data_IF_672869378949
#
_entry.id   IF_672869378949
#
_cell.length_a   1.000
_cell.length_b   1.000
_cell.length_c   1.000
_cell.angle_alpha   90.00
_cell.angle_beta   90.00
_cell.angle_gamma   90.00
#
_symmetry.space_group_name_H-M   'P 1'
#
loop_
_entity.id
_entity.type
_entity.pdbx_description
1 polymer ?
#
# COMPACT_ATOMS: atom_id res chain seq x y z
N UNK A 1 -34.91 15.07 44.84
CA UNK A 1 -33.86 14.20 44.65
C UNK A 1 -33.60 15.10 43.08
N UNK A 2 -32.38 15.79 42.81
CA UNK A 2 -32.17 16.09 41.18
C UNK A 2 -31.59 15.54 40.99
N UNK A 3 -31.04 15.02 39.78
CA UNK A 3 -30.39 14.38 39.17
C UNK A 3 -29.62 14.98 38.06
N UNK A 4 -28.66 15.89 37.87
CA UNK A 4 -28.25 16.67 36.87
C UNK A 4 -27.56 15.75 35.88
N UNK A 5 -27.83 15.83 34.94
CA UNK A 5 -26.87 15.05 33.81
C UNK A 5 -26.19 15.97 32.86
N UNK A 6 -25.14 16.44 32.67
CA UNK A 6 -24.72 17.03 32.09
C UNK A 6 -23.67 16.36 30.70
N UNK A 7 -24.49 16.40 29.48
CA UNK A 7 -24.31 15.88 28.47
C UNK A 7 -23.29 17.19 27.87
N UNK A 8 -21.60 16.34 27.48
CA UNK A 8 -21.11 17.43 26.73
C UNK A 8 -20.98 17.47 24.99
N UNK A 9 -22.27 18.14 24.50
CA UNK A 9 -22.11 18.12 23.30
C UNK A 9 -20.69 18.63 22.86
N UNK A 10 -20.12 17.76 22.06
CA UNK A 10 -19.16 18.36 20.86
C UNK A 10 -19.44 18.62 19.65
N UNK A 11 -19.42 19.96 19.08
CA UNK A 11 -20.18 21.05 17.98
C UNK A 11 -19.22 20.11 17.08
N UNK A 12 -20.10 19.84 15.36
CA UNK A 12 -19.63 19.27 14.51
C UNK A 12 -18.68 20.42 13.59
N UNK A 13 -18.02 19.90 12.87
CA UNK A 13 -17.16 21.08 11.71
C UNK A 13 -17.45 20.50 10.43
N UNK A 14 -17.59 22.00 9.55
CA UNK A 14 -18.11 21.47 8.16
C UNK A 14 -16.84 21.18 7.38
N UNK A 15 -17.78 19.45 6.19
CA UNK A 15 -16.34 19.19 5.38
C UNK A 15 -16.39 20.00 3.91
N UNK A 16 -16.00 20.04 3.26
CA UNK A 16 -15.77 19.89 1.76
C UNK A 16 -15.56 19.00 0.52
N UNK A 17 -16.64 18.96 -0.10
CA UNK A 17 -16.27 18.13 -1.28
C UNK A 17 -15.70 18.91 -2.75
N UNK A 18 -14.83 18.32 -2.89
CA UNK A 18 -14.55 19.15 -4.39
C UNK A 18 -14.53 18.07 -5.47
N UNK A 19 -15.53 17.75 -6.03
CA UNK A 19 -15.60 17.05 -7.37
C UNK A 19 -15.90 18.27 -8.95
N UNK A 20 -14.79 17.95 -9.89
CA UNK A 20 -15.34 19.35 -11.21
C UNK A 20 -15.52 20.04 -10.78
N UNK A 21 -15.25 21.01 -10.01
CA UNK A 21 -15.21 22.71 -10.60
C UNK A 21 -16.29 23.44 -9.99
N UNK A 22 -17.46 23.44 -8.98
CA UNK A 22 -18.07 24.12 -8.21
C UNK A 22 -18.05 24.01 -7.07
N UNK A 23 -17.77 25.27 -6.36
CA UNK A 23 -17.79 25.57 -4.68
C UNK A 23 -19.00 26.02 -4.50
N UNK A 24 -20.14 25.23 -3.31
CA UNK A 24 -20.94 25.70 -2.94
C UNK A 24 -20.72 25.97 -1.09
N UNK A 25 -21.01 26.94 -0.81
CA UNK A 25 -20.62 27.41 0.58
C UNK A 25 -22.21 27.24 1.55
N UNK A 26 -22.31 26.99 2.58
CA UNK A 26 -23.28 26.38 3.37
C UNK A 26 -22.99 27.15 4.79
N UNK A 27 -23.77 28.56 5.03
CA UNK A 27 -23.42 28.47 7.00
C UNK A 27 -24.83 28.40 7.66
N UNK A 28 -24.16 27.47 8.90
CA UNK A 28 -25.32 27.13 9.52
C UNK A 28 -25.24 28.46 10.89
N UNK A 29 -26.78 28.95 10.56
CA UNK A 29 -26.98 29.98 12.01
C UNK A 29 -27.83 29.25 13.23
N UNK A 30 -27.54 29.49 14.57
CA UNK A 30 -27.60 29.08 15.26
C UNK A 30 -28.81 29.61 16.48
N UNK A 31 -30.01 29.28 16.40
CA UNK A 31 -30.86 29.37 17.21
C UNK A 31 -30.71 29.11 18.76
N UNK A 32 -31.20 29.62 19.66
CA UNK A 32 -31.05 28.86 21.12
C UNK A 32 -32.36 27.73 21.72
N UNK A 33 -32.16 27.33 22.48
CA UNK A 33 -33.11 25.61 22.26
C UNK A 33 -34.80 26.56 23.67
N UNK A 34 -35.30 25.95 23.07
CA UNK A 34 -36.85 26.43 24.24
C UNK A 34 -36.62 25.14 24.79
N UNK A 35 -37.38 25.96 26.03
CA UNK A 35 -37.54 24.99 27.30
C UNK A 35 -38.82 24.75 27.67
N UNK A 36 -38.76 22.99 26.96
CA UNK A 36 -39.63 22.07 27.42
C UNK A 36 -39.56 20.82 27.31
N UNK A 37 -39.93 19.89 28.35
CA UNK A 37 -39.33 18.81 28.44
C UNK A 37 -40.30 17.75 27.52
N UNK A 38 -40.01 17.35 26.68
CA UNK A 38 -40.31 15.60 26.31
C UNK A 38 -39.65 15.27 24.85
N UNK A 39 -38.81 14.11 25.27
CA UNK A 39 -38.15 13.77 24.05
C UNK A 39 -36.84 14.49 23.47
N UNK A 40 -35.65 13.90 22.78
CA UNK A 40 -34.67 14.65 22.16
C UNK A 40 -35.06 14.63 21.11
N UNK A 41 -35.30 15.64 20.43
CA UNK A 41 -35.23 15.90 18.68
C UNK A 41 -34.07 15.82 18.13
N UNK A 42 -33.60 14.37 17.63
CA UNK A 42 -32.62 14.63 16.60
C UNK A 42 -32.70 15.04 15.40
N UNK A 43 -32.88 16.05 15.11
CA UNK A 43 -32.33 17.31 13.91
C UNK A 43 -31.37 17.03 12.94
N UNK A 44 -31.48 15.60 12.40
CA UNK A 44 -30.72 15.05 10.93
C UNK A 44 -30.98 16.51 10.14
N UNK A 45 -30.26 16.94 10.01
CA UNK A 45 -30.20 18.57 8.79
C UNK A 45 -29.89 17.13 7.32
N UNK A 46 -30.69 16.78 7.20
CA UNK A 46 -29.97 15.77 5.82
C UNK A 46 -30.32 16.53 4.04
N UNK A 47 -29.39 16.21 3.80
CA UNK A 47 -29.10 16.58 2.05
C UNK A 47 -30.60 16.21 1.64
N UNK A 48 -32.12 16.79 2.21
CA UNK A 48 -33.27 16.30 1.24
C UNK A 48 -33.70 17.56 0.15
N UNK A 49 -32.52 18.06 -0.47
CA UNK A 49 -33.53 18.33 -1.50
C UNK A 49 -33.53 17.78 -3.00
N UNK A 50 -34.13 18.36 -3.77
CA UNK A 50 -34.11 16.90 -4.87
C UNK A 50 -32.82 16.96 -5.68
N UNK A 51 -31.59 17.42 -5.61
CA UNK A 51 -30.53 17.29 -5.86
C UNK A 51 -29.95 15.81 -5.54
N UNK A 52 -30.41 15.43 -4.05
CA UNK A 52 -29.77 14.73 -3.38
C UNK A 52 -30.30 12.86 -3.44
N UNK A 53 -31.32 12.89 -4.19
CA UNK A 53 -32.02 11.72 -4.30
C UNK A 53 -31.53 11.33 -5.52
N UNK A 54 -31.29 12.26 -6.71
CA UNK A 54 -30.27 11.97 -8.26
C UNK A 54 -29.40 11.87 -7.99
N UNK A 55 -28.45 12.29 -7.38
CA UNK A 55 -26.88 12.21 -6.96
C UNK A 55 -26.67 10.61 -6.14
N UNK A 56 -27.11 10.54 -5.15
CA UNK A 56 -26.96 9.21 -4.27
C UNK A 56 -28.61 8.55 -4.17
N UNK A 57 -29.09 7.77 -5.09
CA UNK A 57 -29.94 7.00 -4.61
C UNK A 57 -29.71 6.00 -3.79
N UNK A 58 -30.48 5.66 -2.11
CA UNK A 58 -30.43 4.74 -1.32
C UNK A 58 -30.28 5.67 -0.51
N UNK A 59 -28.85 6.59 0.14
CA UNK A 59 -28.20 7.48 1.36
C UNK A 59 -29.57 7.82 1.71
N UNK A 60 -30.73 8.73 1.11
CA UNK A 60 -31.16 9.28 1.91
C UNK A 60 -32.31 8.34 2.78
N UNK A 61 -32.58 7.15 2.09
CA UNK A 61 -33.61 6.16 2.48
C UNK A 61 -32.57 5.47 3.43
N UNK A 62 -31.80 4.77 3.87
CA UNK A 62 -30.88 4.45 4.64
C UNK A 62 -30.61 5.17 5.90
N UNK A 63 -30.55 6.90 5.72
CA UNK A 63 -30.56 7.86 6.90
C UNK A 63 -31.42 8.00 7.62
N UNK A 64 -32.98 7.75 7.04
CA UNK A 64 -34.31 8.03 7.50
C UNK A 64 -34.47 6.50 8.06
N UNK A 65 -34.36 4.69 7.82
CA UNK A 65 -34.24 3.69 7.94
C UNK A 65 -33.78 3.91 9.49
N UNK A 66 -32.48 4.29 9.56
CA UNK A 66 -31.91 4.65 10.86
C UNK A 66 -31.81 5.15 11.66
N UNK A 67 -32.40 6.76 11.18
CA UNK A 67 -33.19 7.57 12.35
C UNK A 67 -34.27 7.12 13.15
N UNK A 68 -35.05 5.74 12.16
CA UNK A 68 -36.46 5.39 12.43
C UNK A 68 -36.24 4.29 13.37
N UNK A 69 -35.28 3.22 13.37
CA UNK A 69 -34.79 2.38 13.40
C UNK A 69 -34.20 2.82 15.63
N UNK A 70 -33.52 3.72 15.40
CA UNK A 70 -33.08 4.59 16.60
C UNK A 70 -33.62 4.99 17.62
N UNK A 71 -35.09 5.70 16.64
CA UNK A 71 -36.30 6.06 17.93
C UNK A 71 -37.37 4.84 17.89
N UNK A 72 -37.20 4.13 17.57
CA UNK A 72 -38.13 2.37 17.83
C UNK A 72 -37.79 1.38 18.92
N UNK A 73 -36.29 1.41 18.43
CA UNK A 73 -34.93 0.60 19.01
C UNK A 73 -34.86 1.62 20.61
N UNK A 74 -34.54 2.86 21.13
CA UNK A 74 -33.73 3.84 21.73
C UNK A 74 -32.13 3.58 21.60
N UNK A 75 -32.20 2.79 20.72
CA UNK A 75 -30.39 2.03 20.34
C UNK A 75 -29.97 3.13 18.94
N UNK A 76 -29.73 3.93 19.12
CA UNK A 76 -29.09 5.03 18.13
C UNK A 76 -27.97 4.76 17.62
N UNK A 77 -26.89 3.46 18.27
CA UNK A 77 -25.77 2.98 17.63
C UNK A 77 -26.17 1.78 16.66
N UNK A 78 -26.98 0.95 17.54
CA UNK A 78 -27.21 -0.22 16.59
C UNK A 78 -28.13 -0.53 15.40
N UNK A 79 -28.81 0.93 15.30
CA UNK A 79 -29.60 1.20 13.94
C UNK A 79 -28.92 1.95 13.08
N UNK A 80 -27.66 3.00 13.67
CA UNK A 80 -26.57 3.77 12.72
C UNK A 80 -25.82 2.24 11.61
N UNK A 81 -25.21 1.18 13.09
CA UNK A 81 -24.46 0.18 12.42
C UNK A 81 -25.47 -0.87 11.22
N UNK A 82 -26.76 -0.71 11.14
CA UNK A 82 -27.28 -1.64 10.28
C UNK A 82 -27.83 -1.23 9.00
N UNK A 83 -27.81 0.40 9.17
CA UNK A 83 -27.94 0.80 7.83
C UNK A 83 -26.86 1.60 6.95
N UNK A 84 -25.59 1.43 7.92
CA UNK A 84 -24.54 1.52 7.55
C UNK A 84 -24.19 1.01 6.17
N UNK A 85 -24.10 -0.33 5.93
CA UNK A 85 -24.10 -0.87 4.43
C UNK A 85 -24.82 -0.03 2.97
N UNK A 86 -26.32 0.39 3.38
CA UNK A 86 -27.28 1.38 2.77
C UNK A 86 -26.42 2.69 2.50
N UNK A 87 -25.60 3.23 3.26
CA UNK A 87 -25.10 4.24 3.82
C UNK A 87 -23.82 4.34 2.63
N UNK A 88 -23.03 3.41 2.77
CA UNK A 88 -21.56 3.32 1.69
C UNK A 88 -22.02 2.42 0.73
N UNK A 89 -21.92 3.13 -0.41
CA UNK A 89 -22.02 2.44 -1.86
C UNK A 89 -20.67 1.92 -1.98
N UNK A 90 -20.78 0.21 -2.61
CA UNK A 90 -19.66 -0.08 -3.38
C UNK A 90 -18.88 0.59 -4.23
N UNK A 91 -19.24 1.72 -4.83
CA UNK A 91 -18.80 2.74 -5.52
C UNK A 91 -18.34 3.60 -4.93
N UNK A 92 -17.99 3.97 -3.72
CA UNK A 92 -17.13 4.91 -3.20
C UNK A 92 -15.90 4.34 -2.83
N UNK A 93 -15.10 4.94 -3.37
CA UNK A 93 -13.32 4.91 -3.05
C UNK A 93 -13.71 5.65 -1.84
N UNK A 94 -13.10 5.37 -0.92
CA UNK A 94 -13.53 5.69 0.76
C UNK A 94 -12.17 6.33 0.44
N UNK A 95 -12.22 7.35 0.06
CA UNK A 95 -10.80 8.45 0.63
C UNK A 95 -11.42 9.64 1.35
N UNK A 96 -11.68 9.50 2.59
CA UNK A 96 -12.14 10.06 3.48
C UNK A 96 -11.23 10.72 4.15
N UNK A 97 -10.82 12.10 4.46
CA UNK A 97 -9.99 12.71 5.28
C UNK A 97 -11.11 12.53 6.71
N UNK A 98 -11.01 11.63 7.31
CA UNK A 98 -11.13 11.64 8.70
C UNK A 98 -10.10 11.16 9.88
N UNK A 99 -9.96 12.24 10.80
CA UNK A 99 -9.21 12.04 11.61
C UNK A 99 -9.12 10.61 11.99
N UNK A 100 -8.16 9.41 12.34
CA UNK A 100 -7.48 7.95 12.26
C UNK A 100 -8.55 7.38 13.58
N UNK A 101 -9.07 8.37 14.42
CA UNK A 101 -9.69 8.22 15.75
C UNK A 101 -11.38 8.34 15.60
N UNK A 102 -11.96 8.65 14.49
CA UNK A 102 -13.67 8.52 14.77
C UNK A 102 -13.72 7.30 14.11
N UNK A 103 -14.55 6.83 15.05
CA UNK A 103 -15.29 4.94 15.00
C UNK A 103 -15.62 5.02 13.96
N UNK A 104 -16.62 5.78 13.54
CA UNK A 104 -17.46 5.51 12.02
C UNK A 104 -16.11 5.31 10.66
N UNK A 105 -15.46 5.75 10.98
CA UNK A 105 -14.30 5.95 10.08
C UNK A 105 -13.68 4.67 9.86
N UNK A 106 -13.50 4.13 10.96
CA UNK A 106 -12.94 3.05 11.16
C UNK A 106 -13.68 1.55 10.89
N UNK A 107 -15.09 1.98 11.08
CA UNK A 107 -15.97 1.32 11.14
C UNK A 107 -16.34 1.41 9.44
N UNK A 108 -16.28 2.14 8.36
CA UNK A 108 -16.26 2.02 7.07
C UNK A 108 -15.33 1.78 6.18
N UNK A 109 -13.76 1.79 7.14
CA UNK A 109 -12.80 1.45 6.28
C UNK A 109 -12.90 -0.43 6.57
N UNK A 110 -13.03 -0.63 7.43
CA UNK A 110 -13.11 -2.46 7.97
C UNK A 110 -14.64 -3.29 7.11
N UNK A 111 -15.61 -2.49 6.91
CA UNK A 111 -16.64 -2.85 6.38
C UNK A 111 -16.70 -2.76 4.64
N UNK A 112 -15.42 -1.68 4.21
CA UNK A 112 -15.10 -1.71 3.01
C UNK A 112 -14.20 -2.98 2.61
N UNK A 113 -13.48 -3.32 3.70
CA UNK A 113 -12.35 -4.13 3.74
C UNK A 113 -13.16 -5.92 3.67
N UNK A 114 -14.55 -5.69 4.45
CA UNK A 114 -14.81 -6.84 5.13
C UNK A 114 -15.86 -7.60 3.77
N UNK A 115 -16.27 -6.29 2.70
CA UNK A 115 -16.95 -6.82 1.78
C UNK A 115 -16.25 -7.06 0.82
N UNK A 116 -15.14 -7.05 0.14
CA UNK A 116 -13.73 -6.87 -0.47
C UNK A 116 -13.67 -8.67 -0.38
N UNK A 117 -13.15 -8.48 0.86
CA UNK A 117 -13.10 -10.35 1.22
C UNK A 117 -14.28 -11.30 1.13
N UNK A 118 -15.25 -10.99 1.21
CA UNK A 118 -16.27 -11.25 1.51
C UNK A 118 -17.49 -11.46 -0.20
N UNK A 119 -16.86 -10.68 -0.48
CA UNK A 119 -17.44 -11.00 -2.39
C UNK A 119 -16.47 -11.90 -2.96
N UNK A 120 -15.57 -12.23 -2.85
CA UNK A 120 -14.36 -12.55 -3.53
C UNK A 120 -13.68 -11.94 -4.08
N UNK A 121 -13.57 -10.12 -3.87
CA UNK A 121 -12.68 -9.64 -4.84
C UNK A 121 -11.25 -9.48 -4.48
N UNK A 122 -11.15 -9.77 -3.77
CA UNK A 122 -9.52 -9.60 -3.02
C UNK A 122 -8.87 -10.70 -3.96
N UNK A 123 -9.47 -11.87 -4.49
CA UNK A 123 -8.69 -13.10 -4.88
C UNK A 123 -9.51 -13.62 -6.39
N UNK A 124 -8.68 -13.38 -7.70
CA UNK A 124 -9.25 -13.74 -8.77
C UNK A 124 -9.87 -14.58 -8.34
N UNK A 125 -10.79 -15.14 -9.51
CA UNK A 125 -11.95 -16.63 -9.35
C UNK A 125 -10.76 -17.12 -9.43
N UNK A 126 -10.73 -18.43 -8.27
CA UNK A 126 -9.98 -19.45 -8.45
C UNK A 126 -9.12 -19.89 -6.87
N UNK A 127 -8.61 -18.64 -6.26
CA UNK A 127 -7.68 -17.93 -5.08
C UNK A 127 -8.56 -18.57 -3.96
N UNK A 128 -9.08 -19.57 -3.64
CA UNK A 128 -10.21 -19.65 -2.36
C UNK A 128 -9.76 -20.55 -1.44
N UNK A 129 -9.32 -19.52 -0.18
CA UNK A 129 -8.67 -20.37 1.26
C UNK A 129 -7.51 -20.46 1.38
N UNK A 130 -6.63 -20.73 2.24
CA UNK A 130 -5.64 -20.66 3.00
C UNK A 130 -5.29 -22.36 3.07
N UNK A 131 -4.25 -22.98 2.25
CA UNK A 131 -3.78 -24.73 2.50
C UNK A 131 -3.90 -25.25 1.10
N UNK A 132 -4.43 -24.26 0.09
CA UNK A 132 -4.03 -24.64 -1.57
C UNK A 132 -2.92 -23.96 -2.61
N UNK A 133 -2.54 -25.07 -3.26
CA UNK A 133 -1.32 -25.01 -3.88
C UNK A 133 -1.61 -23.26 -5.07
N UNK A 134 -1.04 -22.71 -4.85
CA UNK A 134 -1.36 -21.69 -5.70
C UNK A 134 -0.91 -21.48 -6.86
N UNK A 135 -1.90 -21.74 -8.19
CA UNK A 135 -1.38 -21.67 -9.46
C UNK A 135 -0.36 -20.32 -9.90
N UNK A 136 0.58 -20.36 -10.70
CA UNK A 136 0.71 -19.23 -11.05
C UNK A 136 -0.31 -18.36 -11.58
N UNK A 137 -0.32 -16.76 -10.88
CA UNK A 137 -1.52 -15.47 -11.27
C UNK A 137 -1.02 -15.13 -12.58
N UNK A 138 -1.78 -14.73 -13.49
CA UNK A 138 -1.83 -14.01 -14.70
C UNK A 138 -1.36 -12.54 -14.42
N UNK A 139 -0.43 -11.98 -15.02
CA UNK A 139 0.12 -10.78 -15.00
C UNK A 139 -0.93 -9.43 -14.28
N UNK A 140 -2.55 -9.60 -15.48
CA UNK A 140 -3.36 -8.78 -14.65
C UNK A 140 -4.02 -9.31 -13.54
N UNK A 141 -4.40 -10.44 -13.25
CA UNK A 141 -4.54 -10.94 -11.74
C UNK A 141 -3.18 -10.17 -10.47
N UNK A 142 -2.20 -10.52 -10.91
CA UNK A 142 -1.29 -9.96 -9.94
C UNK A 142 -1.59 -8.65 -9.80
N UNK A 143 -1.13 -7.73 -11.05
CA UNK A 143 -1.65 -6.66 -10.72
C UNK A 143 -3.13 -5.90 -10.13
N UNK A 144 -4.36 -6.30 -10.15
CA UNK A 144 -5.11 -6.43 -9.75
C UNK A 144 -4.75 -6.72 -8.34
N UNK A 145 -4.42 -8.04 -7.67
CA UNK A 145 -4.51 -8.41 -6.24
C UNK A 145 -3.36 -6.85 -5.77
N UNK A 146 -2.26 -6.26 -6.62
CA UNK A 146 -1.34 -6.10 -5.90
C UNK A 146 -1.69 -4.41 -5.53
N UNK A 147 -3.10 -4.08 -6.71
CA UNK A 147 -3.65 -2.37 -6.23
C UNK A 147 -4.65 -2.52 -5.33
N UNK A 148 -5.36 -3.95 -5.53
CA UNK A 148 -6.24 -4.11 -4.03
C UNK A 148 -5.47 -3.90 -2.27
N UNK A 149 -4.50 -4.51 -2.27
CA UNK A 149 -4.34 -4.95 -1.27
C UNK A 149 -2.95 -3.96 -0.83
N UNK A 150 -2.31 -2.75 -1.55
CA UNK A 150 -1.86 -1.55 -1.48
C UNK A 150 -3.01 -0.83 -1.11
N UNK A 151 -4.16 -0.73 -1.44
CA UNK A 151 -5.66 0.50 -0.91
C UNK A 151 -5.77 -0.41 0.55
N UNK A 152 -6.08 -1.79 0.66
CA UNK A 152 -6.29 -2.02 1.87
C UNK A 152 -4.95 -1.79 3.01
N UNK A 153 -3.97 -2.10 2.85
CA UNK A 153 -2.77 -1.83 3.71
C UNK A 153 -2.46 0.10 4.22
N UNK A 154 -2.62 0.42 3.22
CA UNK A 154 -2.76 2.46 2.93
C UNK A 154 -3.79 2.53 4.13
N UNK A 155 -4.99 2.04 4.18
CA UNK A 155 -5.82 2.27 5.21
C UNK A 155 -6.15 1.86 6.32
N UNK A 156 -5.32 0.47 6.51
CA UNK A 156 -5.18 -0.23 7.45
C UNK A 156 -4.20 0.78 8.63
N UNK A 157 -3.05 0.97 7.81
CA UNK A 157 -1.96 2.06 7.85
C UNK A 157 -2.61 3.36 8.28
N UNK A 158 -3.70 3.77 8.10
CA UNK A 158 -4.23 4.76 8.53
C UNK A 158 -4.70 5.48 9.57
N UNK A 159 -5.44 3.78 9.85
CA UNK A 159 -5.92 3.33 11.31
C UNK A 159 -4.98 3.00 12.41
N UNK A 160 -3.60 2.87 12.30
CA UNK A 160 -2.35 2.47 12.89
C UNK A 160 -2.05 1.06 12.82
N UNK A 161 -3.02 0.18 12.23
CA UNK A 161 -2.48 -1.27 11.95
C UNK A 161 -1.71 -1.65 10.67
N UNK A 162 -0.16 -1.74 11.27
CA UNK A 162 0.84 -2.28 9.79
C UNK A 162 0.91 -3.81 9.78
N UNK A 163 -0.06 -4.26 8.63
CA UNK A 163 0.17 -5.73 8.70
C UNK A 163 1.82 -6.39 8.98
N UNK A 164 3.02 -5.28 8.07
CA UNK A 164 4.28 -6.14 8.12
C UNK A 164 5.24 -5.40 9.60
N UNK A 165 4.58 -4.82 10.45
CA UNK A 165 4.73 -4.78 11.78
C UNK A 165 3.45 -4.65 13.09
N UNK A 166 2.43 -5.89 13.14
CA UNK A 166 1.45 -5.92 14.37
C UNK A 166 1.96 -5.80 15.48
N UNK A 167 0.84 -4.97 15.65
CA UNK A 167 1.13 -4.70 17.33
C UNK A 167 -0.04 -5.59 18.08
N UNK A 168 -0.06 -6.20 18.42
CA UNK A 168 -1.21 -7.39 19.14
C UNK A 168 -1.97 -5.89 20.15
N UNK A 169 -1.87 -5.31 21.05
CA UNK A 169 -2.30 -4.45 22.07
C UNK A 169 -3.54 -3.16 20.82
N UNK A 170 -2.76 -2.89 20.16
CA UNK A 170 -3.69 -2.22 18.84
C UNK A 170 -4.20 -3.03 18.42
N UNK A 171 -4.20 -4.30 17.82
CA UNK A 171 -5.47 -5.07 16.96
C UNK A 171 -6.51 -5.25 17.99
N UNK A 172 -6.09 -6.04 19.62
CA UNK A 172 -6.82 -6.08 20.53
C UNK A 172 -7.54 -4.61 20.81
N UNK A 173 -7.15 -3.55 20.92
CA UNK A 173 -8.02 -2.54 20.84
C UNK A 173 -9.02 -2.33 19.68
N UNK A 174 -8.22 -2.26 18.56
CA UNK A 174 -9.49 -2.22 17.58
C UNK A 174 -10.93 -3.14 17.50
N UNK A 175 -10.35 -4.08 18.25
CA UNK A 175 -11.37 -5.18 18.22
C UNK A 175 -12.12 -5.21 19.26
N UNK A 176 -11.72 -4.45 20.31
CA UNK A 176 -13.11 -4.41 21.40
C UNK A 176 -13.44 -3.06 20.68
N UNK A 177 -13.54 -2.06 20.10
CA UNK A 177 -14.03 -1.23 19.99
C UNK A 177 -15.47 -1.51 18.87
N UNK A 178 -14.93 -2.75 17.84
CA UNK A 178 -15.78 -2.70 16.72
C UNK A 178 -17.44 -3.88 17.88
N UNK A 179 -16.45 -4.52 18.73
CA UNK A 179 -17.01 -5.81 19.29
C UNK A 179 -18.06 -4.25 20.36
N UNK A 180 -18.08 -3.50 21.02
CA UNK A 180 -18.57 -2.67 21.43
C UNK A 180 -19.64 -1.64 20.72
N UNK A 181 -19.09 -1.72 19.44
CA UNK A 181 -20.19 -1.08 18.30
C UNK A 181 -20.84 -2.28 17.86
N UNK A 182 -20.84 -3.41 17.64
CA UNK A 182 -21.52 -4.59 17.25
C UNK A 182 -21.54 -4.81 15.92
N UNK A 183 -20.31 -4.82 15.53
CA UNK A 183 -20.02 -5.50 14.40
C UNK A 183 -19.14 -7.13 14.65
N UNK A 184 -19.81 -7.62 13.86
CA UNK A 184 -19.39 -8.98 13.94
C UNK A 184 -18.08 -9.71 13.52
N UNK A 185 -16.79 -8.51 12.65
CA UNK A 185 -15.78 -8.42 12.44
C UNK A 185 -14.78 -9.30 12.63
N UNK A 186 -14.14 -9.95 12.64
CA UNK A 186 -12.88 -10.73 13.07
C UNK A 186 -11.56 -10.13 12.73
N UNK A 187 -11.18 -8.77 13.00
CA UNK A 187 -9.93 -8.18 12.80
C UNK A 187 -8.48 -9.66 12.41
N UNK A 188 -8.70 -10.12 13.03
CA UNK A 188 -7.27 -11.42 12.77
C UNK A 188 -7.62 -12.02 11.87
N UNK A 189 -9.04 -12.57 11.58
CA UNK A 189 -9.09 -13.29 10.40
C UNK A 189 -8.91 -12.61 8.87
N UNK A 190 -9.40 -11.51 8.94
CA UNK A 190 -8.82 -10.14 7.82
C UNK A 190 -7.28 -9.99 7.89
N UNK A 191 -6.63 -9.96 8.89
CA UNK A 191 -5.21 -10.00 8.50
C UNK A 191 -4.86 -11.55 7.87
N UNK A 192 -5.42 -12.44 8.44
CA UNK A 192 -4.22 -13.48 8.16
C UNK A 192 -5.13 -14.01 6.76
N UNK A 193 -5.88 -13.28 5.91
CA UNK A 193 -5.99 -13.35 4.99
C UNK A 193 -5.49 -12.45 3.63
N UNK A 194 -5.33 -11.06 4.58
CA UNK A 194 -4.29 -10.31 3.66
C UNK A 194 -2.66 -10.83 3.89
N UNK A 195 -2.48 -11.34 4.92
CA UNK A 195 -1.08 -12.00 5.14
C UNK A 195 -0.48 -12.93 4.23
N UNK A 196 -1.70 -13.75 3.93
CA UNK A 196 -2.01 -15.22 2.66
C UNK A 196 -1.28 -14.39 1.15
N UNK A 197 -2.68 -13.24 1.66
CA UNK A 197 -2.32 -12.47 -0.47
C UNK A 197 -0.83 -11.55 -0.34
N UNK A 198 -0.37 -11.27 0.67
CA UNK A 198 0.84 -10.84 0.84
C UNK A 198 1.95 -11.49 0.21
N UNK A 199 1.83 -12.98 1.08
CA UNK A 199 2.37 -14.13 0.81
C UNK A 199 2.25 -14.98 -1.11
N UNK A 200 1.58 -14.54 -1.30
CA UNK A 200 0.90 -15.17 -3.04
C UNK A 200 1.71 -14.25 -3.63
N UNK A 201 1.40 -12.73 -3.51
CA UNK A 201 2.23 -11.90 -4.63
C UNK A 201 3.61 -12.06 -3.94
N UNK A 202 4.01 -11.79 -2.85
CA UNK A 202 5.59 -12.07 -2.60
C UNK A 202 6.26 -13.11 -3.58
N UNK A 203 5.52 -14.00 -3.64
CA UNK A 203 6.46 -15.43 -4.51
C UNK A 203 5.84 -15.65 -5.77
N UNK A 204 5.35 -14.11 -6.37
CA UNK A 204 4.96 -14.35 -7.83
C UNK A 204 6.69 -13.63 -8.72
N UNK A 205 7.07 -13.86 -9.58
CA UNK A 205 7.96 -13.52 -10.61
C UNK A 205 7.46 -11.95 -10.75
N UNK A 206 8.38 -11.43 -10.86
CA UNK A 206 8.33 -9.84 -11.46
C UNK A 206 7.85 -9.99 -12.85
N UNK A 207 6.48 -9.69 -13.53
CA UNK A 207 6.09 -9.54 -14.84
C UNK A 207 6.56 -8.13 -15.46
N UNK A 208 7.06 -8.32 -16.73
CA UNK A 208 7.03 -7.44 -17.99
C UNK A 208 5.89 -6.15 -18.00
N UNK A 209 6.32 -4.88 -16.99
CA UNK A 209 5.10 -3.60 -17.34
C UNK A 209 5.37 -2.97 -18.40
N UNK A 210 4.68 -2.11 -19.57
CA UNK A 210 4.35 -1.06 -19.52
C UNK A 210 4.63 0.06 -18.75
N UNK A 211 5.37 1.16 -19.45
CA UNK A 211 5.17 2.55 -18.69
C UNK A 211 4.01 3.33 -18.35
N UNK A 212 3.66 3.41 -17.19
CA UNK A 212 2.22 3.59 -16.72
C UNK A 212 1.59 2.93 -15.83
N UNK A 213 1.92 1.67 -15.79
CA UNK A 213 1.74 0.29 -15.15
C UNK A 213 2.87 -0.09 -14.03
N UNK A 214 2.12 0.01 -13.15
CA UNK A 214 2.63 -0.06 -11.95
C UNK A 214 3.65 -1.98 -11.78
N UNK A 215 4.78 -1.94 -11.90
CA UNK A 215 5.04 -3.43 -11.66
C UNK A 215 4.94 -3.89 -10.38
N UNK A 216 4.78 -5.19 -9.49
CA UNK A 216 4.95 -5.58 -8.38
C UNK A 216 6.26 -4.73 -7.23
N UNK A 217 6.02 -4.12 -6.50
CA UNK A 217 7.25 -3.85 -5.29
C UNK A 217 7.45 -4.98 -4.77
N UNK A 218 9.17 -4.93 -4.64
CA UNK A 218 10.10 -5.95 -4.12
C UNK A 218 11.56 -5.85 -4.65
N UNK A 219 12.36 -7.07 -4.30
CA UNK A 219 13.48 -7.44 -4.56
C UNK A 219 13.56 -8.71 -5.71
N UNK A 220 13.85 -8.77 -6.77
CA UNK A 220 14.10 -9.75 -7.82
C UNK A 220 15.18 -10.33 -8.43
N UNK A 221 15.25 -11.40 -8.60
CA UNK A 221 16.81 -11.82 -8.90
C UNK A 221 16.44 -12.48 -10.41
N UNK A 222 17.29 -12.08 -11.95
CA UNK A 222 16.95 -13.30 -12.68
C UNK A 222 18.44 -14.31 -12.87
N UNK A 223 18.32 -15.20 -13.32
CA UNK A 223 19.73 -16.62 -13.68
C UNK A 223 20.64 -16.02 -14.57
N UNK A 224 20.37 -14.48 -15.04
CA UNK A 224 20.83 -13.74 -16.33
C UNK A 224 20.06 -14.21 -17.51
N UNK A 225 21.02 -14.29 -18.65
CA UNK A 225 20.50 -14.11 -19.77
C UNK A 225 19.93 -15.63 -20.37
N UNK A 226 18.95 -15.73 -21.39
CA UNK A 226 18.20 -16.78 -22.07
C UNK A 226 18.69 -16.45 -23.47
N UNK A 227 19.26 -17.20 -23.82
CA UNK A 227 20.08 -17.42 -25.54
C UNK A 227 21.48 -16.98 -26.04
N UNK A 228 21.84 -16.40 -24.74
CA UNK A 228 23.75 -15.91 -24.74
C UNK A 228 23.70 -14.62 -25.44
N UNK A 229 22.78 -13.88 -25.57
CA UNK A 229 23.02 -12.57 -25.31
C UNK A 229 23.32 -11.67 -24.08
N UNK A 230 22.66 -10.72 -23.91
CA UNK A 230 22.69 -9.92 -22.70
C UNK A 230 21.25 -9.88 -22.25
N UNK A 231 21.34 -9.91 -21.05
CA UNK A 231 19.75 -9.65 -20.32
C UNK A 231 19.80 -8.21 -19.94
N UNK A 232 18.79 -7.76 -20.87
CA UNK A 232 18.69 -6.15 -20.86
C UNK A 232 17.37 -6.19 -20.17
N UNK A 233 17.05 -4.92 -19.25
CA UNK A 233 16.47 -4.39 -18.28
C UNK A 233 16.30 -2.84 -17.53
N UNK A 234 14.85 -2.06 -17.87
CA UNK A 234 14.60 -0.61 -17.77
C UNK A 234 13.50 -0.76 -16.62
N UNK A 235 13.48 0.05 -15.40
CA UNK A 235 12.65 0.08 -14.90
C UNK A 235 12.37 2.12 -15.42
N UNK A 236 10.94 2.39 -14.85
CA UNK A 236 10.60 3.66 -15.20
C UNK A 236 9.68 4.32 -14.64
N UNK A 237 9.36 5.94 -14.31
CA UNK A 237 9.00 6.13 -13.10
C UNK A 237 6.80 6.10 -13.57
N UNK A 238 6.17 6.54 -12.72
CA UNK A 238 4.83 6.69 -13.60
C UNK A 238 4.99 7.27 -14.84
N UNK A 239 5.46 8.31 -15.25
CA UNK A 239 5.48 9.47 -16.55
C UNK A 239 6.20 9.03 -17.54
N UNK A 240 6.95 7.57 -17.72
CA UNK A 240 7.58 6.85 -18.37
C UNK A 240 9.16 7.32 -18.71
N UNK A 241 9.41 7.64 -17.68
CA UNK A 241 10.89 8.31 -17.17
C UNK A 241 11.62 7.16 -17.48
N UNK A 242 12.93 6.95 -17.82
CA UNK A 242 14.15 5.78 -16.97
C UNK A 242 13.97 6.50 -15.78
N UNK A 243 14.26 4.99 -14.87
CA UNK A 243 14.61 5.17 -13.35
C UNK A 243 15.80 4.87 -13.36
N UNK A 244 16.25 3.41 -13.97
CA UNK A 244 17.34 2.82 -14.17
C UNK A 244 17.19 2.18 -14.87
N UNK A 245 18.82 1.48 -15.86
CA UNK A 245 18.78 0.45 -16.57
C UNK A 245 19.73 -0.24 -16.61
N UNK A 246 20.29 -1.17 -16.98
CA UNK A 246 20.89 -2.17 -16.61
C UNK A 246 21.03 -3.40 -17.89
N UNK A 247 22.19 -3.89 -18.15
CA UNK A 247 22.87 -5.03 -18.46
C UNK A 247 23.49 -5.70 -18.03
N UNK A 248 23.55 -7.39 -18.33
CA UNK A 248 24.22 -8.36 -17.40
C UNK A 248 24.40 -9.60 -18.50
N UNK A 249 25.68 -10.18 -18.33
CA UNK A 249 25.59 -11.22 -18.95
C UNK A 249 25.67 -12.59 -18.50
N UNK A 250 25.31 -12.02 -16.83
CA UNK A 250 25.18 -12.91 -15.79
C UNK A 250 23.89 -12.87 -14.83
N UNK A 251 23.86 -13.21 -13.74
CA UNK A 251 23.18 -13.15 -12.59
C UNK A 251 23.10 -11.92 -12.02
N UNK A 252 21.49 -10.87 -11.87
CA UNK A 252 21.50 -9.76 -11.59
C UNK A 252 20.50 -9.71 -10.50
N UNK A 253 20.27 -8.40 -9.72
CA UNK A 253 19.37 -8.29 -8.60
C UNK A 253 18.97 -6.76 -9.28
N UNK A 254 17.54 -6.87 -9.46
CA UNK A 254 16.45 -5.36 -9.36
C UNK A 254 15.65 -5.32 -7.64
N UNK A 255 15.60 -3.73 -7.58
CA UNK A 255 15.03 -3.89 -6.30
C UNK A 255 13.28 -2.35 -7.59
N UNK A 256 12.66 -2.97 -7.51
CA UNK A 256 11.24 -2.23 -7.41
C UNK A 256 10.87 -1.38 -6.41
N UNK A 257 10.41 -0.31 -6.94
CA UNK A 257 10.25 0.28 -6.09
C UNK A 257 8.54 0.80 -6.17
N UNK A 258 7.89 0.87 -5.09
CA UNK A 258 6.44 1.23 -5.16
C UNK A 258 6.00 2.56 -5.98
N UNK A 259 7.00 3.51 -6.17
CA UNK A 259 7.18 4.48 -7.38
C UNK A 259 6.86 4.21 -8.70
N UNK A 260 7.94 3.02 -8.86
CA UNK A 260 7.69 2.61 -10.37
C UNK A 260 6.50 2.35 -10.68
N UNK A 261 6.64 2.88 -12.62
CA UNK A 261 5.59 3.08 -13.30
C UNK A 261 5.47 2.11 -14.31
N UNK A 262 6.71 1.13 -14.40
CA UNK A 262 7.00 0.31 -15.27
C UNK A 262 8.32 -0.40 -15.05
N UNK A 263 8.45 -1.88 -15.51
CA UNK A 263 9.35 -2.61 -15.54
C UNK A 263 9.72 -3.49 -17.05
N UNK A 264 10.76 -3.25 -17.81
CA UNK A 264 10.64 -3.49 -19.37
C UNK A 264 11.95 -4.85 -19.23
N UNK A 265 11.94 -6.00 -19.30
CA UNK A 265 13.00 -6.90 -19.80
C UNK A 265 13.28 -7.16 -20.96
N UNK A 266 14.41 -7.98 -21.46
CA UNK A 266 14.61 -8.74 -22.93
C UNK A 266 15.95 -9.29 -22.74
N UNK A 267 15.66 -10.62 -23.31
CA UNK A 267 16.58 -11.63 -23.41
C UNK A 267 17.09 -12.53 -22.12
N UNK A 268 16.26 -11.91 -20.43
CA UNK A 268 16.38 -11.83 -19.53
C UNK A 268 15.77 -13.59 -19.16
N UNK A 269 16.15 -14.78 -18.28
CA UNK A 269 15.60 -15.70 -17.21
C UNK A 269 14.68 -14.80 -16.78
N UNK A 270 13.63 -15.67 -16.48
CA UNK A 270 12.60 -15.21 -14.90
C UNK A 270 13.02 -14.46 -13.94
N UNK A 271 12.58 -13.43 -13.75
CA UNK A 271 12.80 -12.61 -12.49
C UNK A 271 12.18 -13.33 -11.33
N UNK A 272 12.99 -13.46 -10.37
CA UNK A 272 12.20 -14.50 -9.17
C UNK A 272 12.63 -13.55 -8.18
N UNK A 273 11.53 -13.65 -6.99
CA UNK A 273 11.54 -12.92 -5.42
C UNK A 273 12.96 -13.36 -4.86
N UNK A 274 13.15 -12.64 -4.24
CA UNK A 274 14.57 -12.55 -3.23
C UNK A 274 14.30 -11.77 -1.69
N UNK A 275 14.44 -12.47 -1.01
CA UNK A 275 14.40 -12.04 0.62
C UNK A 275 15.93 -11.15 0.65
N UNK A 276 15.47 -9.65 0.48
CA UNK A 276 17.22 -8.91 1.09
C UNK A 276 16.17 -8.04 1.58
N UNK A 277 16.61 -8.51 2.99
CA UNK A 277 16.27 -7.70 4.40
C UNK A 277 16.69 -6.20 4.53
N UNK A 278 16.73 -5.77 5.84
CA UNK A 278 17.54 -4.38 6.43
C UNK A 278 19.05 -4.13 6.16
N UNK A 279 19.30 -3.11 6.19
CA UNK A 279 20.87 -2.70 6.50
C UNK A 279 21.65 -4.07 7.33
N UNK A 280 22.61 -4.38 6.98
CA UNK A 280 23.35 -5.41 8.04
C UNK A 280 24.52 -3.95 8.42
N UNK A 281 24.20 -3.78 9.72
CA UNK A 281 25.12 -2.49 10.27
C UNK A 281 26.13 -3.29 11.03
N UNK A 282 26.68 -4.48 10.52
CA UNK A 282 27.89 -4.75 11.06
C UNK A 282 28.68 -5.11 9.83
N UNK A 283 27.78 -5.46 8.52
CA UNK A 283 28.98 -4.75 7.80
C UNK A 283 29.60 -4.15 6.86
N UNK A 284 31.04 -3.65 6.37
CA UNK A 284 31.60 -2.43 5.89
C UNK A 284 30.80 -1.88 4.47
N UNK A 285 30.42 -0.59 4.72
CA UNK A 285 29.70 -0.01 3.06
C UNK A 285 31.01 0.31 2.33
N UNK A 286 30.49 0.29 1.44
CA UNK A 286 31.19 0.43 -0.01
C UNK A 286 31.04 1.97 -0.51
N UNK A 287 32.34 2.83 -0.18
CA UNK A 287 32.89 4.25 -1.12
C UNK A 287 31.86 4.37 -2.30
N UNK A 288 30.31 5.02 -2.31
CA UNK A 288 30.14 5.09 -3.71
C UNK A 288 30.57 6.25 -4.83
N UNK A 289 31.38 7.17 -4.31
CA UNK A 289 31.67 8.46 -4.97
C UNK A 289 32.46 8.32 -6.36
N UNK A 290 34.01 7.34 -6.01
CA UNK A 290 34.74 7.16 -6.97
C UNK A 290 35.42 5.95 -6.33
N UNK A 291 34.80 4.31 -6.71
CA UNK A 291 35.32 3.38 -5.89
C UNK A 291 35.77 2.29 -6.98
N UNK A 292 36.82 1.71 -6.70
CA UNK A 292 36.96 0.52 -7.60
C UNK A 292 37.81 -0.17 -6.22
N UNK A 293 37.26 -1.79 -6.21
CA UNK A 293 37.87 -2.53 -5.17
C UNK A 293 37.78 -4.39 -5.88
N UNK A 294 38.83 -5.10 -5.25
CA UNK A 294 39.22 -6.56 -5.61
C UNK A 294 38.22 -6.78 -4.62
N UNK A 295 37.19 -7.80 -5.04
CA UNK A 295 36.35 -8.85 -4.13
C UNK A 295 36.75 -9.88 -3.91
N UNK A 296 36.88 -10.18 -1.92
CA UNK A 296 37.27 -10.43 -1.14
C UNK A 296 38.53 -9.93 -0.68
N UNK A 297 39.16 -8.75 -0.93
CA UNK A 297 39.89 -8.08 -0.78
C UNK A 297 39.86 -6.68 -0.19
N UNK A 298 39.52 -6.00 -0.79
CA UNK A 298 38.74 -4.39 -0.21
C UNK A 298 37.10 -4.37 0.06
N UNK A 299 36.80 -5.42 -0.37
CA UNK A 299 35.37 -5.58 -0.33
C UNK A 299 34.82 -7.18 0.14
N UNK A 300 33.87 -7.17 0.90
CA UNK A 300 33.01 -8.81 0.68
C UNK A 300 31.70 -8.90 -0.16
N UNK A 301 31.42 -10.17 -0.79
CA UNK A 301 30.77 -10.65 -1.42
C UNK A 301 29.44 -10.65 -0.89
N UNK A 302 28.39 -9.91 -1.39
CA UNK A 302 27.20 -9.76 -0.42
C UNK A 302 26.22 -8.98 -1.49
N UNK A 303 25.07 -8.39 -0.63
CA UNK A 303 24.24 -7.84 -2.04
C UNK A 303 23.89 -6.17 -0.74
N UNK A 304 24.26 -4.99 -1.92
CA UNK A 304 24.15 -3.89 -1.14
C UNK A 304 23.14 -3.03 -1.99
N UNK A 305 22.99 -1.73 -1.17
CA UNK A 305 21.81 -1.11 -1.80
C UNK A 305 22.68 0.35 -1.17
N UNK A 306 22.77 0.85 -2.83
CA UNK A 306 22.90 2.58 -2.34
C UNK A 306 21.52 3.25 -2.79
N UNK A 307 21.42 4.52 -2.60
CA UNK A 307 19.99 5.67 -2.79
C UNK A 307 20.53 5.97 -4.08
N UNK A 308 20.98 5.64 -4.99
CA UNK A 308 21.20 6.24 -6.31
C UNK A 308 22.47 7.39 -6.56
N UNK A 309 22.59 8.55 -7.01
CA UNK A 309 23.54 9.53 -7.24
C UNK A 309 24.04 10.05 -5.73
N UNK A 310 25.13 10.87 -5.73
CA UNK A 310 25.83 11.02 -4.56
C UNK A 310 25.28 12.54 -4.52
N UNK A 311 24.73 13.07 -5.43
CA UNK A 311 24.46 14.88 -5.62
C UNK A 311 22.93 14.90 -6.12
N UNK A 312 22.61 13.99 -6.61
CA UNK A 312 20.82 13.75 -7.37
C UNK A 312 20.94 14.45 -9.18
N UNK A 313 22.25 14.79 -9.40
CA UNK A 313 22.13 15.84 -10.89
C UNK A 313 23.45 14.51 -11.67
N UNK A 314 24.06 14.45 -11.48
CA UNK A 314 25.06 13.10 -12.15
C UNK A 314 24.50 11.61 -12.28
N UNK A 315 24.35 11.05 -12.71
CA UNK A 315 24.07 9.50 -13.05
C UNK A 315 25.21 8.67 -12.25
N UNK A 316 24.21 7.63 -10.90
CA UNK A 316 25.47 6.68 -10.06
C UNK A 316 25.29 5.60 -11.13
N UNK A 317 26.74 5.36 -11.44
CA UNK A 317 27.09 4.51 -12.73
C UNK A 317 27.75 3.30 -11.51
N UNK A 318 27.45 1.94 -11.66
CA UNK A 318 28.35 0.70 -11.24
C UNK A 318 28.46 -0.34 -12.20
N UNK A 319 29.49 -0.84 -12.20
CA UNK A 319 29.58 -2.26 -12.83
C UNK A 319 30.60 -3.38 -11.82
N UNK A 320 29.91 -4.55 -12.27
CA UNK A 320 30.66 -5.68 -11.85
C UNK A 320 31.71 -6.50 -12.88
N UNK A 321 32.62 -6.63 -12.65
CA UNK A 321 34.00 -7.29 -13.03
C UNK A 321 34.47 -8.27 -12.93
N UNK A 322 34.99 -9.24 -13.80
CA UNK A 322 35.91 -9.94 -13.96
C UNK A 322 37.18 -10.05 -13.29
N UNK A 323 38.27 -11.29 -13.19
CA UNK A 323 39.07 -11.13 -12.52
C UNK A 323 40.53 -10.12 -13.10
N UNK A 324 40.25 -10.30 -14.84
CA UNK A 324 40.69 -9.38 -15.76
C UNK A 324 40.05 -7.57 -15.81
N UNK A 325 39.54 -7.43 -15.53
CA UNK A 325 38.58 -6.16 -15.70
C UNK A 325 37.09 -6.35 -16.32
N UNK A 326 36.92 -7.29 -16.77
CA UNK A 326 36.16 -7.18 -18.03
C UNK A 326 34.64 -7.16 -17.46
N UNK A 327 33.46 -5.94 -17.94
CA UNK A 327 32.60 -5.75 -17.07
C UNK A 327 32.05 -6.32 -18.01
N UNK A 328 30.99 -7.39 -17.02
CA UNK A 328 30.03 -8.28 -17.43
C UNK A 328 28.31 -8.00 -16.94
N UNK A 329 28.44 -6.88 -16.02
CA UNK A 329 27.13 -6.83 -15.21
C UNK A 329 27.24 -5.30 -15.02
N UNK A 330 26.43 -4.15 -15.18
CA UNK A 330 26.23 -3.03 -15.30
C UNK A 330 25.16 -2.02 -15.09
N UNK A 331 25.18 -0.73 -14.50
CA UNK A 331 23.58 -0.30 -14.51
C UNK A 331 23.95 0.99 -14.38
N UNK A 332 22.85 2.01 -14.52
CA UNK A 332 22.80 3.42 -14.67
C UNK A 332 21.90 3.98 -14.04
N UNK A 333 21.30 5.38 -13.25
CA UNK A 333 20.51 5.65 -12.15
C UNK A 333 21.10 6.86 -12.08
N UNK A 334 19.91 7.88 -12.04
CA UNK A 334 19.83 8.92 -11.60
C UNK A 334 19.58 9.75 -10.14
N UNK A 335 18.91 9.21 -9.13
CA UNK A 335 18.21 8.96 -8.28
C UNK A 335 17.77 8.23 -7.21
N UNK A 336 17.19 6.85 -7.70
CA UNK A 336 16.22 5.72 -7.06
C UNK A 336 17.34 5.16 -6.55
N UNK A 337 17.09 4.47 -5.46
CA UNK A 337 17.63 3.05 -5.22
C UNK A 337 18.06 2.46 -5.94
N UNK A 338 19.49 1.76 -5.67
CA UNK A 338 19.68 0.57 -7.02
C UNK A 338 20.25 -0.80 -5.86
N UNK A 339 19.65 -2.00 -6.18
CA UNK A 339 20.46 -2.98 -5.24
C UNK A 339 21.79 -3.74 -6.13
N UNK A 340 22.88 -4.10 -5.97
CA UNK A 340 23.69 -5.28 -6.92
C UNK A 340 24.26 -6.35 -5.57
N UNK A 341 23.58 -7.21 -5.92
CA UNK A 341 24.93 -8.42 -5.47
C UNK A 341 25.78 -8.67 -5.98
N UNK A 342 26.78 -8.69 -5.68
CA UNK A 342 28.44 -8.84 -5.78
C UNK A 342 28.21 -10.29 -5.19
N UNK A 343 28.72 -10.88 -6.41
CA UNK A 343 29.02 -12.73 -5.92
C UNK A 343 30.54 -12.67 -5.54
N UNK A 344 31.03 -14.12 -4.86
CA UNK A 344 31.96 -14.14 -4.34
C UNK A 344 33.21 -14.43 -5.87
N UNK A 345 32.62 -14.73 -6.77
CA UNK A 345 33.04 -15.00 -8.11
C UNK A 345 33.77 -13.62 -8.51
N UNK A 346 32.90 -13.10 -8.29
CA UNK A 346 33.20 -11.15 -8.86
C UNK A 346 35.19 -10.97 -8.85
N UNK A 347 35.16 -10.38 -9.91
CA UNK A 347 37.00 -9.93 -9.76
C UNK A 347 37.15 -8.84 -8.73
N UNK A 348 36.30 -7.86 -9.64
CA UNK A 348 36.54 -6.14 -8.83
C UNK A 348 34.68 -5.48 -8.94
N UNK A 349 34.17 -4.71 -8.38
CA UNK A 349 33.47 -3.79 -8.06
C UNK A 349 33.70 -2.63 -8.79
N UNK A 350 33.12 -1.57 -9.41
CA UNK A 350 33.54 -0.24 -9.50
C UNK A 350 31.98 0.36 -9.62
N UNK A 351 32.07 1.86 -9.01
CA UNK A 351 30.80 2.65 -9.19
C UNK A 351 31.59 4.25 -8.70
N UNK A 352 30.67 4.72 -9.60
CA UNK A 352 31.45 5.99 -10.05
C UNK A 352 29.46 7.14 -9.73
N UNK A 353 29.86 8.09 -9.10
CA UNK A 353 29.22 9.03 -8.72
C UNK A 353 27.78 8.83 -7.98
N UNK A 354 27.98 7.62 -7.23
CA UNK A 354 26.97 6.71 -6.09
C UNK A 354 26.86 7.34 -5.10
N UNK A 355 26.01 7.33 -4.27
CA UNK A 355 26.02 7.41 -2.87
C UNK A 355 26.64 6.32 -2.29
N UNK A 356 27.00 6.32 -0.80
CA UNK A 356 28.06 4.83 -0.40
C UNK A 356 26.42 4.06 -0.65
N UNK A 357 27.14 2.45 -0.99
CA UNK A 357 27.08 1.29 -1.43
C UNK A 357 26.68 0.57 0.18
N UNK A 358 25.45 0.75 1.38
CA UNK A 358 25.09 -0.53 2.52
C UNK A 358 24.96 -1.55 2.31
N UNK A 359 25.34 -2.48 3.02
CA UNK A 359 25.10 -3.94 3.03
C UNK A 359 23.81 -4.13 3.37
N UNK A 360 23.14 -5.09 2.94
CA UNK A 360 21.74 -5.90 3.06
C UNK A 360 22.16 -7.23 3.63
N UNK A 361 20.79 -7.35 5.15
CA UNK A 361 21.00 -8.44 5.09
C UNK A 361 20.35 -9.85 4.34
N UNK A 362 21.11 -11.00 4.27
CA UNK A 362 20.41 -11.80 3.38
C UNK A 362 19.62 -12.94 4.48
#
# INVERSE_FOLDING_TARGET
>A
MKVSVCSRLAAGIAGFAVVGGIAGAGILSSAQPSTSTTAPDVQLAGFASDLGDYLFPGVGQAAVDAATQASETGDPKGAFVQQFPNLVSPTLSVVSYFLPWDPIALYASFYATEQLLNTGQLFPSGLTNPGHEVSDLSAEDVGKLAKNLNTIDSNLRSAGIDINNLDPDKVAKVQSLLDSAGADFNIQSAIDELGFAHDVLSSQPLQTTPAGVAPLAGNYRTTGPTGGTSCDWTRTDTKGNVVERGTTLDSTTVTIEPTDGGFTTTNCAPWNPVSLDTADSAAQKIPGYNFTGEVGVDLQPGSYLTKGSSDGKKSCLWSRQDGSGVTFNSGTTIANPVTVTIEPTDGKFQSLGCADWTPLSQ
#
